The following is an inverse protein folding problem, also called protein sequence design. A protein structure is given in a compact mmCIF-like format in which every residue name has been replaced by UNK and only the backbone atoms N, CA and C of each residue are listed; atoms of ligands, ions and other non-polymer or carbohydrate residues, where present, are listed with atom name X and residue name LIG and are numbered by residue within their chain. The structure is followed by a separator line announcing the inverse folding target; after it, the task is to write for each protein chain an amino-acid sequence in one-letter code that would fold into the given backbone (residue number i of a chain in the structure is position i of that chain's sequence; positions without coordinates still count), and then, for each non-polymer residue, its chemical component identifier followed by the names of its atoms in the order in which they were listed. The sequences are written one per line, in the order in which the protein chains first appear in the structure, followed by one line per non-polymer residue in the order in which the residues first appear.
data_IF_161367837065
#
_entry.id   IF_161367837065
#
_cell.length_a   1.000
_cell.length_b   1.000
_cell.length_c   1.000
_cell.angle_alpha   90.00
_cell.angle_beta   90.00
_cell.angle_gamma   90.00
#
_symmetry.space_group_name_H-M   'P 1'
#
loop_
_entity.id
_entity.type
_entity.pdbx_description
1 polymer ?
#
# COMPACT_ATOMS: atom_id res chain seq x y z
N UNK A 1 -39.85 31.26 -4.08
CA UNK A 1 -38.94 29.64 -3.96
C UNK A 1 -37.82 29.65 -5.13
N UNK A 2 -36.99 29.64 -3.98
CA UNK A 2 -35.05 28.97 -4.15
C UNK A 2 -34.75 28.61 -2.66
N UNK A 3 -34.97 26.79 -2.68
CA UNK A 3 -34.53 26.35 -2.21
C UNK A 3 -32.92 26.13 -2.32
N UNK A 4 -31.93 26.76 -2.03
CA UNK A 4 -30.70 26.58 -2.22
C UNK A 4 -30.17 25.47 -1.36
N UNK A 5 -30.37 24.29 -1.81
CA UNK A 5 -29.61 23.20 -1.24
C UNK A 5 -28.19 23.02 -0.80
N UNK A 6 -27.63 23.82 -0.48
CA UNK A 6 -26.22 23.73 0.29
C UNK A 6 -25.55 22.06 0.46
N UNK A 7 -25.38 21.93 -1.00
CA UNK A 7 -24.60 20.11 -1.41
C UNK A 7 -23.48 20.61 0.19
N UNK A 8 -23.78 20.08 1.35
CA UNK A 8 -22.99 19.71 2.03
C UNK A 8 -21.66 19.06 1.92
N UNK A 9 -20.13 19.07 1.23
CA UNK A 9 -19.61 18.11 0.52
C UNK A 9 -19.44 16.98 1.21
N UNK A 10 -19.76 15.70 0.91
CA UNK A 10 -19.71 14.39 1.21
C UNK A 10 -18.61 13.90 2.55
N UNK A 11 -18.74 13.84 3.49
CA UNK A 11 -17.46 13.53 4.77
C UNK A 11 -16.48 12.75 4.33
N UNK A 12 -15.56 13.78 3.61
CA UNK A 12 -14.23 12.88 3.27
C UNK A 12 -14.21 11.32 4.09
N UNK A 13 -14.46 10.66 3.17
CA UNK A 13 -13.85 8.88 3.56
C UNK A 13 -12.95 9.39 4.45
N UNK A 14 -12.57 8.95 5.10
CA UNK A 14 -10.78 9.06 6.44
C UNK A 14 -10.10 8.30 5.27
N UNK A 15 -9.15 8.98 5.15
CA UNK A 15 -8.28 9.12 3.99
C UNK A 15 -7.50 7.61 5.53
N UNK A 16 -6.85 6.77 4.51
CA UNK A 16 -5.57 6.15 5.60
C UNK A 16 -4.25 6.87 5.81
N UNK A 17 -4.57 6.86 6.61
CA UNK A 17 -3.31 8.17 7.39
C UNK A 17 -1.93 7.06 7.67
N UNK A 18 -0.99 6.94 7.12
CA UNK A 18 0.58 6.52 7.29
C UNK A 18 1.17 7.50 8.33
N UNK A 19 1.98 7.50 8.93
CA UNK A 19 3.19 8.36 9.09
C UNK A 19 4.34 8.40 8.32
N UNK A 20 4.60 8.95 8.39
CA UNK A 20 6.17 9.56 6.66
C UNK A 20 6.79 7.98 6.99
N UNK A 21 7.32 7.29 8.12
CA UNK A 21 7.98 6.31 7.99
C UNK A 21 7.24 5.25 7.44
N UNK A 22 5.95 4.63 7.87
CA UNK A 22 5.55 3.78 7.00
C UNK A 22 5.26 3.82 5.95
N UNK A 23 5.45 5.37 5.19
CA UNK A 23 5.18 5.69 3.71
C UNK A 23 6.46 5.21 3.22
N UNK A 24 7.35 5.29 3.79
CA UNK A 24 8.78 4.78 3.45
C UNK A 24 9.02 2.79 3.33
N UNK A 25 8.60 3.21 4.55
CA UNK A 25 8.58 1.60 4.50
C UNK A 25 8.01 0.59 3.76
N UNK A 26 6.39 1.39 3.30
CA UNK A 26 5.46 0.63 2.43
C UNK A 26 6.13 0.87 0.98
N UNK A 27 6.97 2.08 0.68
CA UNK A 27 7.52 2.13 -0.58
C UNK A 27 8.32 1.11 -0.94
N UNK A 28 9.24 0.95 0.49
CA UNK A 28 10.65 0.25 -0.01
C UNK A 28 10.15 -1.42 -0.13
N UNK A 29 8.61 -2.37 0.43
CA UNK A 29 8.01 -3.08 0.36
C UNK A 29 7.88 -3.38 -0.70
N UNK A 30 6.97 -2.25 -1.32
CA UNK A 30 6.89 -2.33 -2.55
C UNK A 30 7.65 -2.37 -3.68
N UNK A 31 8.82 -1.80 -3.74
CA UNK A 31 9.74 -1.95 -4.52
C UNK A 31 10.30 -3.43 -4.49
N UNK A 32 10.30 -3.78 -3.03
CA UNK A 32 10.77 -5.19 -3.27
C UNK A 32 9.94 -6.71 -3.63
N UNK A 33 8.53 -6.25 -4.21
CA UNK A 33 7.39 -6.89 -3.73
C UNK A 33 7.42 -6.61 -5.73
N UNK A 34 7.69 -5.72 -6.51
CA UNK A 34 7.36 -5.52 -8.54
C UNK A 34 8.92 -5.40 -8.38
N UNK A 35 9.46 -6.02 -9.02
CA UNK A 35 11.39 -6.08 -9.60
C UNK A 35 11.10 -4.58 -10.81
N UNK A 36 11.99 -4.35 -10.75
CA UNK A 36 11.95 -3.40 -11.83
C UNK A 36 13.00 -3.26 -12.68
N UNK A 37 13.12 -2.93 -14.13
CA UNK A 37 13.94 -3.16 -15.29
C UNK A 37 13.94 -2.02 -16.44
N UNK A 38 14.42 -2.41 -17.64
CA UNK A 38 14.21 -1.24 -18.12
C UNK A 38 13.13 -0.56 -19.32
N UNK A 39 12.18 -1.37 -19.02
CA UNK A 39 10.38 -1.26 -19.40
C UNK A 39 9.83 -0.97 -18.42
N UNK A 40 9.73 -1.23 -17.21
CA UNK A 40 9.13 -0.89 -16.08
C UNK A 40 9.99 -0.24 -15.06
N UNK A 41 9.67 1.04 -14.40
CA UNK A 41 10.46 2.09 -13.70
C UNK A 41 9.91 1.55 -12.37
N UNK A 42 10.94 1.52 -11.44
CA UNK A 42 10.86 1.38 -10.01
C UNK A 42 9.32 1.68 -9.21
N UNK A 43 8.57 1.02 -8.69
CA UNK A 43 7.54 1.46 -8.08
C UNK A 43 7.38 2.94 -7.52
N UNK A 44 8.05 3.23 -6.75
CA UNK A 44 8.53 4.74 -5.96
C UNK A 44 8.68 5.41 -6.30
N UNK A 45 9.23 5.28 -8.06
CA UNK A 45 9.26 6.71 -8.51
C UNK A 45 7.71 7.02 -8.94
N UNK A 46 6.33 6.45 -9.01
CA UNK A 46 5.39 6.96 -9.68
C UNK A 46 4.18 7.09 -8.59
N UNK A 47 4.91 7.76 -7.36
CA UNK A 47 4.01 7.47 -6.50
C UNK A 47 3.00 7.22 -5.89
N UNK A 48 2.78 5.57 -6.34
CA UNK A 48 1.42 5.16 -5.97
C UNK A 48 0.98 4.80 -4.64
N UNK A 49 1.61 5.47 -3.48
CA UNK A 49 1.42 5.19 -1.99
C UNK A 49 -0.38 5.85 -2.19
N UNK A 50 -0.67 6.80 -2.30
CA UNK A 50 -1.67 7.13 -2.23
C UNK A 50 -2.97 6.65 -2.96
N UNK A 51 -2.56 5.93 -4.02
CA UNK A 51 -3.47 4.99 -4.77
C UNK A 51 -3.64 3.76 -4.19
N UNK A 52 -2.64 3.35 -3.67
CA UNK A 52 -2.69 1.77 -2.78
C UNK A 52 -3.47 2.01 -1.73
N UNK A 53 -3.58 3.25 -0.91
CA UNK A 53 -4.47 3.89 0.23
C UNK A 53 -5.50 4.17 0.27
N UNK A 54 -5.96 4.35 -1.30
CA UNK A 54 -7.31 4.74 -1.64
C UNK A 54 -8.19 3.46 -1.80
N UNK A 55 -7.13 2.15 -2.06
CA UNK A 55 -8.00 0.95 -2.05
C UNK A 55 -8.00 -0.05 -0.64
N UNK A 56 -7.60 0.52 0.25
CA UNK A 56 -7.65 0.14 1.42
C UNK A 56 -9.10 0.32 1.91
N UNK A 57 -9.96 1.28 1.47
CA UNK A 57 -11.22 2.11 1.88
C UNK A 57 -11.81 1.34 2.20
N UNK A 58 -12.68 1.31 2.78
CA UNK A 58 -14.20 0.45 2.64
C UNK A 58 -15.19 1.28 1.72
N UNK A 59 -15.35 0.26 1.10
CA UNK A 59 -16.25 0.58 -0.04
C UNK A 59 -17.98 0.42 0.59
N UNK A 60 -18.98 1.08 -0.24
CA UNK A 60 -20.17 1.13 0.63
C UNK A 60 -20.67 -0.52 0.04
N UNK A 61 -20.29 -1.58 -0.76
CA UNK A 61 -20.50 -2.65 -1.25
C UNK A 61 -20.02 -3.72 -0.95
N UNK A 62 -18.89 -3.20 -0.46
CA UNK A 62 -17.57 -4.45 0.31
C UNK A 62 -18.18 -4.49 1.66
N UNK A 63 -18.97 -4.81 2.73
CA UNK A 63 -18.81 -4.68 4.59
C UNK A 63 -17.80 -6.06 4.44
N UNK A 64 -17.83 -6.70 3.49
CA UNK A 64 -16.48 -8.07 4.29
C UNK A 64 -15.03 -7.50 4.30
N UNK A 65 -14.62 -8.18 5.83
CA UNK A 65 -13.83 -7.86 5.98
C UNK A 65 -12.42 -8.26 4.83
N UNK A 66 -11.92 -7.40 4.38
CA UNK A 66 -10.66 -7.10 3.66
C UNK A 66 -10.00 -7.80 4.08
N UNK A 67 -8.97 -9.16 3.66
CA UNK A 67 -7.62 -9.48 4.24
C UNK A 67 -6.77 -8.54 4.59
N UNK A 68 -6.78 -7.47 3.26
CA UNK A 68 -5.51 -6.31 3.93
C UNK A 68 -6.73 -5.21 4.15
N UNK A 69 -6.44 -4.34 4.54
CA UNK A 69 -7.36 -2.74 5.49
C UNK A 69 -6.16 -2.36 5.96
N UNK A 70 -6.69 -0.91 6.65
CA UNK A 70 -5.54 0.03 6.84
C UNK A 70 -5.25 -0.72 8.62
N UNK A 71 -5.62 -1.27 8.98
CA UNK A 71 -5.30 -2.09 10.54
C UNK A 71 -4.19 -2.89 10.16
N UNK A 72 -4.37 -3.86 9.62
CA UNK A 72 -3.59 -4.85 9.27
C UNK A 72 -2.28 -4.26 8.47
N UNK A 73 -2.30 -3.09 7.45
CA UNK A 73 -1.11 -2.54 6.91
C UNK A 73 -0.25 -2.36 8.03
N UNK A 74 -1.05 -1.50 9.09
CA UNK A 74 -0.23 -0.57 10.13
C UNK A 74 0.48 -1.56 10.98
N UNK A 75 -0.31 -3.03 11.24
CA UNK A 75 0.42 -4.20 11.86
C UNK A 75 1.38 -4.49 11.47
N UNK A 76 1.27 -4.88 10.20
CA UNK A 76 2.45 -5.38 8.96
C UNK A 76 3.56 -4.52 8.58
N UNK A 77 3.86 -3.45 8.85
CA UNK A 77 4.83 -2.59 8.68
C UNK A 77 5.79 -2.35 9.97
N UNK A 78 5.11 -2.42 10.95
CA UNK A 78 5.28 -2.11 12.36
C UNK A 78 5.62 -3.93 12.57
N UNK A 79 5.24 -4.76 12.59
CA UNK A 79 5.70 -5.79 12.81
C UNK A 79 7.55 -6.01 11.52
N UNK A 80 7.23 -5.73 10.91
CA UNK A 80 8.35 -6.16 9.77
C UNK A 80 9.64 -5.06 10.02
N UNK A 81 9.11 -3.59 10.58
CA UNK A 81 10.12 -2.69 11.34
C UNK A 81 10.68 -3.33 12.73
N UNK A 82 10.38 -3.96 13.07
CA UNK A 82 10.35 -4.62 14.98
C UNK A 82 11.26 -5.96 14.23
N UNK A 83 11.18 -6.89 13.74
CA UNK A 83 11.67 -8.09 13.10
C UNK A 83 12.78 -7.49 12.19
N UNK A 84 13.01 -6.29 11.90
CA UNK A 84 14.11 -5.74 11.46
C UNK A 84 15.51 -4.80 12.40
N UNK A 85 14.78 -4.80 13.63
CA UNK A 85 15.50 -3.98 14.72
C UNK A 85 15.19 -2.70 14.95
N UNK A 86 14.03 -2.25 14.58
CA UNK A 86 13.39 -1.09 14.33
C UNK A 86 13.73 -0.03 13.66
N UNK A 87 14.35 -0.44 12.19
CA UNK A 87 14.77 0.04 11.14
C UNK A 87 15.11 -0.69 9.62
N UNK A 88 13.38 -0.88 9.62
CA UNK A 88 13.66 -1.81 8.02
C UNK A 88 13.96 -1.43 7.12
N UNK A 89 14.08 -0.06 5.96
CA UNK A 89 14.30 0.45 5.56
C UNK A 89 16.14 -0.03 5.19
N UNK A 90 16.90 0.56 6.79
CA UNK A 90 18.20 0.45 6.46
C UNK A 90 18.60 -0.79 7.04
N UNK A 91 18.04 -2.16 6.94
CA UNK A 91 18.33 -3.47 7.10
C UNK A 91 19.04 -3.74 5.28
N UNK A 92 20.05 -4.88 5.59
CA UNK A 92 20.55 -4.97 4.25
C UNK A 92 19.04 -6.16 3.51
N UNK A 93 19.44 -5.89 1.78
CA UNK A 93 18.21 -6.48 0.64
C UNK A 93 17.67 -7.71 1.34
N UNK A 94 19.34 -8.55 1.46
CA UNK A 94 18.97 -9.91 1.86
C UNK A 94 17.74 -10.14 2.98
N UNK A 95 17.79 -9.12 4.13
CA UNK A 95 17.27 -8.98 5.35
C UNK A 95 15.81 -8.97 5.23
N UNK A 96 15.76 -7.47 4.46
CA UNK A 96 14.46 -7.30 4.02
C UNK A 96 13.58 -8.19 3.06
N UNK A 97 14.42 -8.95 1.83
CA UNK A 97 13.55 -9.83 1.48
C UNK A 97 13.42 -10.98 2.18
N UNK A 98 14.31 -11.69 3.30
CA UNK A 98 14.03 -12.69 3.94
C UNK A 98 12.84 -12.44 5.00
N UNK A 99 12.84 -11.33 5.54
CA UNK A 99 11.20 -10.91 6.35
C UNK A 99 10.23 -11.21 5.61
N UNK A 100 10.02 -10.44 4.60
CA UNK A 100 9.20 -10.77 3.40
C UNK A 100 8.69 -11.72 2.97
N UNK A 101 9.67 -13.17 2.69
CA UNK A 101 9.43 -14.49 2.93
C UNK A 101 9.20 -15.69 4.22
N UNK A 102 9.51 -14.33 5.10
CA UNK A 102 8.88 -15.30 6.68
C UNK A 102 7.36 -14.48 6.82
N UNK A 103 7.12 -13.27 6.27
CA UNK A 103 5.31 -12.78 6.53
C UNK A 103 4.82 -13.74 4.99
N UNK A 104 5.20 -14.03 4.10
CA UNK A 104 4.10 -15.02 3.03
C UNK A 104 4.18 -16.36 3.27
N UNK A 105 5.35 -16.92 4.16
CA UNK A 105 4.78 -18.27 4.81
C UNK A 105 3.67 -18.35 6.37
N UNK A 106 4.23 -17.56 7.00
CA UNK A 106 3.11 -16.80 8.04
C UNK A 106 1.65 -16.53 7.69
N UNK A 107 1.92 -15.55 6.74
CA UNK A 107 0.33 -15.27 6.60
C UNK A 107 0.64 -15.09 4.84
N UNK A 108 0.10 -16.25 4.52
CA UNK A 108 0.19 -16.32 2.59
C UNK A 108 -1.03 -15.10 2.52
N UNK A 109 -2.27 -15.51 3.00
CA UNK A 109 -3.27 -14.31 2.22
C UNK A 109 -3.11 -13.15 2.59
N UNK A 110 -2.44 -12.71 3.44
CA UNK A 110 -2.10 -11.16 3.74
C UNK A 110 -1.20 -10.93 2.79
N UNK A 111 0.32 -12.05 2.58
CA UNK A 111 1.47 -11.21 1.46
C UNK A 111 0.34 -11.21 0.68
N UNK A 112 -0.10 -12.45 -0.33
CA UNK A 112 -1.04 -12.06 -1.54
C UNK A 112 -2.01 -11.02 -1.49
N UNK A 113 -2.60 -10.31 -0.64
CA UNK A 113 -3.14 -9.14 -0.49
C UNK A 113 -2.35 -8.04 -1.02
N UNK A 114 -1.26 -7.91 -0.25
CA UNK A 114 -0.52 -6.73 -0.39
C UNK A 114 0.40 -6.95 -1.82
N UNK A 115 0.64 -8.03 -2.15
CA UNK A 115 1.43 -8.46 -3.34
C UNK A 115 0.54 -7.84 -4.43
N UNK A 116 -0.63 -8.52 -4.32
CA UNK A 116 -1.96 -8.40 -5.40
C UNK A 116 -2.33 -6.70 -5.35
N UNK A 117 -2.29 -6.02 -4.27
CA UNK A 117 -2.92 -4.68 -4.40
C UNK A 117 -1.75 -3.81 -4.95
N UNK A 118 -0.40 -3.60 -4.39
CA UNK A 118 0.56 -3.19 -5.02
C UNK A 118 1.23 -3.14 -6.58
N UNK A 119 0.84 -4.02 -7.02
CA UNK A 119 0.59 -4.60 -8.57
C UNK A 119 -0.43 -4.01 -9.33
N UNK A 120 -1.58 -4.27 -8.64
CA UNK A 120 -2.88 -3.03 -9.21
C UNK A 120 -2.60 -1.89 -9.18
N UNK A 121 -2.17 -1.25 -8.37
CA UNK A 121 -1.79 0.04 -7.61
C UNK A 121 -0.86 0.75 -8.58
N UNK A 122 0.51 -0.33 -8.88
CA UNK A 122 1.56 -0.36 -9.85
C UNK A 122 1.38 0.03 -11.66
N UNK A 123 0.08 -0.96 -11.76
CA UNK A 123 -0.34 -1.13 -13.41
C UNK A 123 -1.01 0.05 -13.97
N UNK A 124 -2.15 0.38 -12.85
CA UNK A 124 -3.00 1.56 -13.17
C UNK A 124 -2.42 2.79 -12.97
N UNK A 125 -1.44 3.08 -12.14
CA UNK A 125 -1.04 4.32 -12.18
C UNK A 125 0.23 4.56 -13.38
N UNK A 126 1.11 3.41 -14.10
CA UNK A 126 1.97 3.03 -14.85
C UNK A 126 1.33 3.50 -16.01
N UNK A 127 -0.08 3.16 -16.35
CA UNK A 127 -1.10 3.57 -17.80
C UNK A 127 -1.61 4.39 -17.79
N UNK A 128 -1.60 5.24 -16.38
CA UNK A 128 -2.02 6.32 -16.34
C UNK A 128 -1.16 7.78 -16.82
N UNK A 129 0.06 7.27 -16.81
CA UNK A 129 1.36 8.35 -16.40
C UNK A 129 2.06 8.01 -18.34
N UNK A 130 1.50 6.75 -18.83
CA UNK A 130 2.16 6.50 -20.27
C UNK A 130 1.34 6.95 -21.23
N UNK A 131 -0.06 7.37 -20.84
CA UNK A 131 -1.12 8.06 -21.83
C UNK A 131 -0.48 9.56 -22.13
N UNK A 132 -0.37 9.80 -23.44
CA UNK A 132 -0.18 11.14 -23.92
C UNK A 132 -0.95 12.61 -23.93
#
# INVERSE_FOLDING_TARGET
MSDITLRVPAKHKHAVELSYEERIELNTIIDLLIPSDEDFPPPSSLHLIDEFLHHLLPTVENSTTKMLNAKRLHTVLHDLNISAGGRFCSASIEKQQMLLRLLERREPALYQALWALANHSYYKQFATSGRP
#
